data_IF_288918797568
#
_entry.id   IF_288918797568
#
_cell.length_a   1.000
_cell.length_b   1.000
_cell.length_c   1.000
_cell.angle_alpha   90.00
_cell.angle_beta   90.00
_cell.angle_gamma   90.00
#
_symmetry.space_group_name_H-M   'P 1'
#
loop_
_entity.id
_entity.type
_entity.pdbx_description
1 polymer ?
#
# COMPACT_ATOMS: atom_id res chain seq x y z
N UNK A 1 19.98 -31.61 -15.59
CA UNK A 1 20.92 -30.59 -14.07
C UNK A 1 19.72 -29.33 -13.72
N UNK A 2 19.59 -29.80 -12.73
CA UNK A 2 18.25 -28.74 -12.27
C UNK A 2 19.23 -27.35 -12.08
N UNK A 3 18.53 -26.22 -12.86
CA UNK A 3 19.91 -24.96 -12.52
C UNK A 3 19.05 -24.48 -10.74
N UNK A 4 19.65 -24.36 -9.66
CA UNK A 4 19.38 -23.49 -8.78
C UNK A 4 18.74 -22.41 -8.85
N UNK A 5 17.37 -22.23 -9.55
CA UNK A 5 16.42 -20.98 -9.35
C UNK A 5 16.70 -21.02 -7.79
N UNK A 6 16.97 -19.43 -7.36
CA UNK A 6 16.84 -18.89 -6.35
C UNK A 6 15.44 -18.69 -5.99
N UNK A 7 15.66 -19.53 -4.67
CA UNK A 7 13.89 -19.50 -3.89
C UNK A 7 13.89 -18.21 -3.70
N UNK A 8 11.89 -18.24 -4.40
CA UNK A 8 11.51 -16.59 -3.60
C UNK A 8 11.92 -16.83 -2.16
N UNK A 9 12.27 -15.30 -1.68
CA UNK A 9 11.84 -15.41 0.00
C UNK A 9 11.31 -13.91 0.30
N UNK A 10 10.99 -13.26 -0.65
CA UNK A 10 10.45 -11.86 0.05
C UNK A 10 9.25 -11.94 -0.95
N UNK A 11 8.16 -11.69 -0.70
CA UNK A 11 6.95 -10.67 -1.58
C UNK A 11 6.77 -9.37 -1.32
N UNK A 12 6.77 -8.83 -2.34
CA UNK A 12 6.21 -7.18 -2.17
C UNK A 12 4.47 -7.11 -2.74
N UNK A 13 4.30 -6.47 -2.04
CA UNK A 13 2.71 -6.34 -2.34
C UNK A 13 2.09 -4.77 -2.98
N UNK A 14 2.10 -3.97 -4.08
CA UNK A 14 1.26 -3.13 -3.68
C UNK A 14 -0.30 -3.03 -2.85
N UNK A 15 -0.86 -1.89 -2.59
CA UNK A 15 -1.84 -1.78 -1.98
C UNK A 15 -2.95 -1.91 -2.62
N UNK A 16 -2.92 -0.49 -3.20
CA UNK A 16 -4.31 0.02 -3.61
C UNK A 16 -4.46 -0.86 -4.90
N UNK A 17 -5.39 -1.42 -5.17
CA UNK A 17 -6.07 -2.26 -6.32
C UNK A 17 -5.23 -3.27 -6.63
N UNK A 18 -4.16 -3.60 -5.83
CA UNK A 18 -3.43 -4.84 -5.81
C UNK A 18 -3.90 -6.02 -4.25
N UNK A 19 -3.30 -5.86 -3.43
CA UNK A 19 -3.92 -7.09 -2.11
C UNK A 19 -5.24 -5.98 -1.95
N UNK A 20 -5.65 -4.83 -2.13
CA UNK A 20 -7.00 -4.76 -1.53
C UNK A 20 -7.80 -3.38 -2.93
N UNK A 21 -8.86 -3.66 -3.29
CA UNK A 21 -9.96 -2.93 -4.14
C UNK A 21 -10.35 -1.88 -3.14
N UNK A 22 -9.26 -0.50 -3.38
CA UNK A 22 -9.25 0.43 -3.05
C UNK A 22 -9.69 1.59 -3.71
N UNK A 23 -10.41 1.47 -4.97
CA UNK A 23 -10.11 2.42 -6.02
C UNK A 23 -11.48 3.25 -6.05
N UNK A 24 -12.37 2.17 -5.62
CA UNK A 24 -13.98 3.23 -5.32
C UNK A 24 -13.63 4.04 -4.02
N UNK A 25 -13.53 3.84 -3.00
CA UNK A 25 -13.19 4.75 -1.54
C UNK A 25 -11.90 5.54 -1.61
N UNK A 26 -11.27 5.39 -2.74
CA UNK A 26 -10.10 6.58 -3.03
C UNK A 26 -10.55 7.58 -4.11
N UNK A 27 -11.55 6.93 -4.75
CA UNK A 27 -12.31 7.85 -5.84
C UNK A 27 -13.02 9.05 -5.11
N UNK A 28 -13.67 8.38 -4.02
CA UNK A 28 -15.06 9.13 -3.31
C UNK A 28 -14.24 10.04 -2.36
N UNK A 29 -13.60 9.54 -2.08
CA UNK A 29 -12.62 10.48 -0.84
C UNK A 29 -12.06 11.65 -1.40
N UNK A 30 -11.39 11.83 -2.55
CA UNK A 30 -10.91 12.84 -3.33
C UNK A 30 -11.41 14.01 -3.77
N UNK A 31 -12.56 13.02 -4.25
CA UNK A 31 -13.88 13.88 -5.13
C UNK A 31 -15.01 14.76 -3.88
N UNK A 32 -14.95 13.98 -2.67
CA UNK A 32 -15.49 14.74 -2.19
C UNK A 32 -14.52 16.02 -1.48
N UNK A 33 -13.85 15.56 -1.46
CA UNK A 33 -12.98 16.71 -0.58
C UNK A 33 -12.27 18.00 -1.73
N UNK A 34 -12.26 17.70 -2.81
CA UNK A 34 -11.88 18.74 -4.00
C UNK A 34 -12.99 19.24 -3.94
N UNK A 35 -14.39 18.75 -3.84
CA UNK A 35 -15.82 19.27 -3.84
C UNK A 35 -16.03 20.50 -2.90
N UNK A 36 -15.26 19.84 -1.46
CA UNK A 36 -15.64 20.65 -0.47
C UNK A 36 -15.23 22.24 -0.59
N UNK A 37 -13.73 22.23 -0.90
CA UNK A 37 -12.73 23.17 -1.05
C UNK A 37 -13.20 23.83 -2.84
N UNK A 38 -14.45 23.72 -3.51
CA UNK A 38 -14.39 24.45 -4.21
C UNK A 38 -13.42 24.51 -6.19
N UNK A 39 -13.02 22.44 -5.76
CA UNK A 39 -12.14 22.44 -7.00
C UNK A 39 -13.61 21.04 -7.54
N UNK A 40 -13.19 21.12 -8.65
CA UNK A 40 -13.86 19.96 -9.87
C UNK A 40 -13.30 19.00 -10.44
N UNK A 41 -13.36 17.79 -9.93
CA UNK A 41 -13.14 16.80 -10.48
C UNK A 41 -14.42 15.49 -10.65
N UNK A 42 -14.01 15.02 -11.57
CA UNK A 42 -15.15 13.60 -12.07
C UNK A 42 -14.45 11.92 -11.08
N UNK A 43 -15.58 11.28 -10.41
CA UNK A 43 -15.18 10.07 -10.33
C UNK A 43 -14.56 9.16 -11.48
N UNK A 44 -14.81 9.19 -12.82
CA UNK A 44 -14.40 8.88 -13.94
C UNK A 44 -12.96 9.61 -14.43
N UNK A 45 -12.77 10.71 -13.91
CA UNK A 45 -11.45 11.24 -14.42
C UNK A 45 -10.49 11.18 -13.32
N UNK A 46 -10.54 10.77 -12.24
CA UNK A 46 -10.20 10.88 -10.70
C UNK A 46 -9.38 9.31 -11.26
N UNK A 47 -10.41 8.19 -11.34
CA UNK A 47 -10.37 7.02 -11.65
C UNK A 47 -8.89 6.22 -12.94
N UNK A 48 -9.26 7.19 -14.22
CA UNK A 48 -8.88 7.31 -15.13
C UNK A 48 -7.45 7.62 -15.19
N UNK A 49 -7.28 8.87 -14.71
CA UNK A 49 -5.88 9.36 -14.65
C UNK A 49 -5.34 9.59 -13.89
N UNK A 50 -5.47 9.08 -12.53
CA UNK A 50 -5.02 9.94 -11.36
C UNK A 50 -4.48 8.92 -10.16
N UNK A 51 -5.44 7.26 -10.35
CA UNK A 51 -5.75 6.85 -9.38
C UNK A 51 -3.86 5.80 -9.30
N UNK A 52 -3.53 5.70 -8.14
CA UNK A 52 -2.31 5.12 -8.00
C UNK A 52 -1.27 6.37 -7.49
N UNK A 53 -1.34 7.37 -8.19
CA UNK A 53 -0.43 8.66 -8.03
C UNK A 53 -0.18 8.66 -6.59
N UNK A 54 0.94 9.99 -6.15
CA UNK A 54 1.20 10.33 -5.29
C UNK A 54 -0.08 11.53 -4.97
N UNK A 55 -0.13 11.77 -3.63
CA UNK A 55 -1.02 12.75 -3.29
C UNK A 55 -0.72 14.28 -3.94
N UNK A 56 0.26 14.40 -3.63
CA UNK A 56 1.22 15.60 -3.78
C UNK A 56 1.54 16.20 -5.53
N UNK A 57 1.71 14.53 -5.92
CA UNK A 57 2.16 14.79 -7.36
C UNK A 57 0.19 15.16 -8.37
N UNK A 58 -0.78 14.40 -7.45
CA UNK A 58 -1.91 14.58 -8.55
C UNK A 58 -2.41 15.65 -8.43
N UNK A 59 -2.12 16.33 -6.83
CA UNK A 59 -3.01 17.78 -6.91
C UNK A 59 -1.81 18.91 -7.53
N UNK A 60 -0.78 18.55 -7.53
CA UNK A 60 -0.01 19.72 -8.83
C UNK A 60 -0.33 19.31 -9.91
N UNK A 61 -0.87 18.70 -10.57
CA UNK A 61 -1.27 18.14 -11.84
C UNK A 61 -2.68 18.80 -12.14
N UNK A 62 -3.64 18.68 -11.20
CA UNK A 62 -4.79 19.42 -11.23
C UNK A 62 -4.71 20.87 -10.82
N UNK A 63 -3.59 21.31 -10.89
CA UNK A 63 -3.16 23.08 -10.71
C UNK A 63 -3.52 23.54 -9.72
N UNK A 64 -3.02 22.58 -8.54
CA UNK A 64 -3.18 23.33 -7.08
C UNK A 64 -2.04 23.70 -6.90
N UNK A 65 -1.09 24.45 -7.00
CA UNK A 65 0.45 24.82 -6.44
C UNK A 65 0.67 25.29 -5.24
N UNK A 66 -0.23 25.61 -4.46
CA UNK A 66 0.12 25.94 -2.85
C UNK A 66 0.39 24.70 -2.24
N UNK A 67 2.10 24.52 -1.47
CA UNK A 67 2.08 23.28 -0.98
C UNK A 67 1.21 23.52 0.05
N UNK A 68 0.57 24.33 0.96
CA UNK A 68 0.18 24.12 1.85
C UNK A 68 -1.37 24.12 1.69
N UNK A 69 -2.27 24.67 0.89
CA UNK A 69 -3.39 24.02 0.15
C UNK A 69 -3.39 22.39 0.12
N UNK A 70 -2.32 21.84 -0.87
CA UNK A 70 -1.86 20.48 -1.04
C UNK A 70 -2.15 19.39 -0.11
N UNK A 71 -1.56 20.06 1.35
CA UNK A 71 -1.19 19.28 2.68
C UNK A 71 -2.62 19.02 3.37
N UNK A 72 -2.98 20.42 3.30
CA UNK A 72 -4.82 20.69 4.01
C UNK A 72 -5.57 19.72 3.02
N UNK A 73 -5.85 19.53 1.53
CA UNK A 73 -6.47 18.25 1.09
C UNK A 73 -5.96 17.17 1.84
N UNK A 74 -4.86 16.83 1.61
CA UNK A 74 -4.69 15.60 2.37
C UNK A 74 -4.94 15.01 3.21
N UNK A 75 -4.87 15.74 4.19
CA UNK A 75 -5.14 15.49 5.49
C UNK A 75 -6.86 15.35 5.98
N UNK A 76 -7.50 16.18 4.79
CA UNK A 76 -8.91 16.32 4.47
C UNK A 76 -9.48 14.90 3.53
N UNK A 77 -8.72 14.14 3.03
CA UNK A 77 -9.03 13.28 1.95
C UNK A 77 -9.00 11.97 3.05
N UNK A 78 -7.38 12.51 3.78
CA UNK A 78 -7.18 10.76 4.57
C UNK A 78 -8.50 10.82 5.63
N UNK A 79 -8.90 11.99 6.34
CA UNK A 79 -9.91 12.28 7.40
C UNK A 79 -11.53 11.46 6.46
N UNK A 80 -11.73 12.00 5.57
CA UNK A 80 -13.05 11.41 4.58
C UNK A 80 -12.92 9.76 4.29
N UNK A 81 -11.36 9.10 4.06
CA UNK A 81 -11.37 7.69 2.88
C UNK A 81 -12.08 7.18 4.58
N UNK A 82 -11.92 6.43 5.49
CA UNK A 82 -12.79 5.94 6.40
C UNK A 82 -14.00 5.52 5.76
N UNK A 83 -14.72 7.05 5.53
CA UNK A 83 -16.22 7.00 5.35
C UNK A 83 -16.39 6.28 4.38
N UNK A 84 -15.96 5.44 3.63
CA UNK A 84 -16.11 5.15 2.08
C UNK A 84 -15.67 3.50 2.32
N UNK A 85 -15.17 3.09 3.40
CA UNK A 85 -14.58 1.44 3.84
C UNK A 85 -15.49 0.25 3.44
N UNK A 86 -16.69 0.36 3.31
CA UNK A 86 -18.02 -0.15 2.83
C UNK A 86 -17.97 -0.89 0.99
N UNK A 87 -16.98 -0.01 0.46
CA UNK A 87 -16.83 -0.50 -0.72
C UNK A 87 -15.32 -1.08 -0.95
N UNK A 88 -14.27 -1.16 0.38
CA UNK A 88 -13.08 -1.64 0.02
C UNK A 88 -13.50 -3.04 0.34
N UNK A 89 -12.48 -3.91 -1.07
CA UNK A 89 -12.71 -5.35 -0.96
C UNK A 89 -11.51 -5.61 -0.56
N UNK A 90 -10.47 -6.69 0.20
CA UNK A 90 -9.65 -7.51 0.08
C UNK A 90 -9.64 -8.75 -0.59
N UNK A 91 -8.30 -8.73 -1.37
CA UNK A 91 -8.00 -10.08 -2.74
C UNK A 91 -7.54 -10.81 -2.04
N UNK A 92 -8.77 -11.61 -1.18
CA UNK A 92 -7.96 -12.85 -0.46
C UNK A 92 -7.43 -14.06 -1.12
N UNK A 93 -7.60 -14.24 -2.46
CA UNK A 93 -6.49 -15.40 -2.88
C UNK A 93 -4.90 -14.73 -2.89
N UNK A 94 -4.80 -13.65 -3.43
CA UNK A 94 -3.68 -13.18 -2.73
C UNK A 94 -3.24 -13.31 -1.50
N UNK A 95 -3.80 -12.52 -0.62
CA UNK A 95 -3.45 -12.85 0.91
C UNK A 95 -3.39 -14.05 1.50
N UNK A 96 -4.34 -15.14 1.11
CA UNK A 96 -4.44 -16.08 1.56
C UNK A 96 -2.81 -16.97 0.71
N UNK A 97 -2.33 -16.86 -0.06
CA UNK A 97 -1.08 -17.00 -1.02
C UNK A 97 -0.05 -16.92 0.24
N UNK A 98 -0.16 -15.26 0.12
CA UNK A 98 0.95 -13.81 1.27
C UNK A 98 1.13 -15.15 2.63
N UNK A 99 -0.17 -15.12 3.40
CA UNK A 99 -0.25 -15.73 4.52
C UNK A 99 0.58 -17.40 4.91
N UNK A 100 0.14 -18.09 3.59
CA UNK A 100 0.98 -19.39 3.55
C UNK A 100 2.52 -19.24 2.83
N UNK A 101 2.85 -18.54 2.46
CA UNK A 101 4.18 -18.03 2.10
C UNK A 101 4.85 -17.77 3.52
N UNK A 102 4.18 -16.92 4.09
CA UNK A 102 4.93 -16.44 5.28
C UNK A 102 5.16 -18.41 6.42
N UNK A 103 3.95 -18.67 6.83
CA UNK A 103 3.51 -19.88 7.28
C UNK A 103 5.17 -20.74 6.99
N UNK A 104 5.93 -20.54 5.49
CA UNK A 104 6.68 -21.29 5.30
C UNK A 104 8.29 -20.65 5.69
N UNK A 105 8.45 -19.62 5.93
CA UNK A 105 9.17 -18.80 6.46
C UNK A 105 9.15 -17.42 5.18
N UNK A 106 9.14 -17.33 4.16
CA UNK A 106 8.63 -16.24 3.48
C UNK A 106 8.36 -14.88 4.23
N UNK A 107 9.07 -13.87 3.39
CA UNK A 107 8.42 -12.77 3.88
C UNK A 107 7.72 -11.69 3.19
N UNK A 108 6.64 -11.03 3.57
CA UNK A 108 5.53 -10.04 2.98
C UNK A 108 5.76 -8.73 3.38
N UNK A 109 5.68 -7.96 2.51
CA UNK A 109 5.65 -6.56 2.61
C UNK A 109 4.51 -5.64 1.80
N UNK A 110 3.76 -4.68 2.24
CA UNK A 110 3.32 -3.79 1.49
C UNK A 110 4.38 -2.52 0.85
N UNK A 111 4.01 -2.24 -0.22
CA UNK A 111 4.77 -1.25 -1.18
C UNK A 111 4.01 -0.50 -1.82
N UNK A 112 3.57 0.77 -1.05
CA UNK A 112 2.48 1.61 -2.13
C UNK A 112 3.04 3.28 -2.07
N UNK A 113 2.52 3.33 -2.78
CA UNK A 113 2.58 5.14 -2.92
C UNK A 113 1.38 6.00 -1.97
N UNK A 114 0.63 5.11 -1.42
CA UNK A 114 -0.47 6.15 -0.53
C UNK A 114 0.22 6.55 0.33
N UNK A 115 -0.08 7.38 1.21
CA UNK A 115 0.03 7.58 2.75
C UNK A 115 -0.30 6.77 4.11
N UNK A 116 0.59 6.52 4.92
CA UNK A 116 1.04 5.40 6.09
C UNK A 116 -0.66 5.62 6.76
N UNK A 117 -1.07 6.10 7.23
CA UNK A 117 -2.24 6.51 7.73
C UNK A 117 -3.51 5.83 7.02
N UNK A 118 -3.61 6.05 5.27
CA UNK A 118 -4.64 5.57 5.18
C UNK A 118 -4.31 3.85 4.93
N UNK A 119 -3.42 3.53 4.56
CA UNK A 119 -3.08 1.70 4.62
C UNK A 119 -2.96 1.57 5.88
N UNK A 120 -2.70 1.80 7.22
CA UNK A 120 -2.80 1.61 8.11
C UNK A 120 -4.21 0.97 8.41
N UNK A 121 -4.89 2.16 8.35
CA UNK A 121 -6.58 2.73 8.44
C UNK A 121 -7.30 1.13 7.37
N UNK A 122 -6.92 1.21 6.18
CA UNK A 122 -7.57 0.06 5.20
C UNK A 122 -7.11 -1.32 5.49
N UNK A 123 -5.89 -1.32 6.62
CA UNK A 123 -5.21 -2.48 6.69
C UNK A 123 -6.30 -3.08 8.15
N UNK A 124 -6.75 -1.90 8.95
CA UNK A 124 -7.23 -2.12 10.17
C UNK A 124 -8.99 -2.88 9.50
N UNK A 125 -9.42 -2.23 8.92
CA UNK A 125 -10.29 -2.20 8.43
C UNK A 125 -10.65 -3.95 7.62
N UNK A 126 -9.98 -4.01 7.06
CA UNK A 126 -9.83 -5.57 6.05
C UNK A 126 -9.05 -6.76 7.24
N UNK A 127 -8.80 -6.35 8.50
CA UNK A 127 -8.16 -7.49 9.46
C UNK A 127 -6.53 -7.55 9.29
N UNK A 128 -5.65 -6.96 8.58
CA UNK A 128 -4.65 -6.97 8.42
C UNK A 128 -3.82 -6.44 9.27
N UNK A 129 -2.75 -7.06 10.41
CA UNK A 129 -2.07 -6.33 11.01
C UNK A 129 -0.65 -5.71 10.54
N UNK A 130 -0.33 -4.84 10.77
CA UNK A 130 1.07 -4.16 10.35
C UNK A 130 2.56 -4.55 11.68
N UNK A 131 3.49 -4.47 10.54
CA UNK A 131 4.48 -4.90 11.75
C UNK A 131 4.63 -4.69 13.30
N UNK A 132 3.69 -3.07 13.42
CA UNK A 132 3.88 -2.83 14.76
C UNK A 132 3.30 -3.03 15.88
N UNK A 133 1.95 -3.83 15.22
CA UNK A 133 0.98 -4.33 15.89
C UNK A 133 1.54 -5.46 16.78
N UNK A 134 2.58 -6.31 15.79
CA UNK A 134 3.11 -7.71 16.59
C UNK A 134 4.58 -7.10 17.55
N UNK A 135 4.74 -5.94 17.25
CA UNK A 135 5.95 -5.76 18.09
C UNK A 135 5.48 -5.46 19.74
N UNK A 136 3.77 -4.47 19.88
CA UNK A 136 3.55 -4.83 21.03
C UNK A 136 3.14 -5.39 21.77
N UNK A 137 3.20 -6.96 21.52
CA UNK A 137 2.88 -7.98 22.04
C UNK A 137 4.71 -8.76 22.95
N UNK A 138 5.65 -7.95 22.50
CA UNK A 138 7.11 -8.53 23.78
C UNK A 138 7.46 -7.92 24.65
N UNK A 139 6.37 -6.43 24.56
CA UNK A 139 6.40 -5.64 25.93
C UNK A 139 5.14 -5.77 26.89
N UNK A 140 5.19 -5.95 28.38
CA UNK A 140 4.12 -5.89 28.99
C UNK A 140 3.86 -4.61 28.90
N UNK A 141 3.07 -3.82 28.17
CA UNK A 141 2.47 -2.62 28.98
C UNK A 141 1.16 -2.44 29.80
N UNK A 142 1.55 -2.11 31.10
CA UNK A 142 0.35 -1.79 31.99
C UNK A 142 -1.23 -0.69 31.94
N UNK A 143 -1.05 -0.54 30.96
CA UNK A 143 -2.68 0.30 30.65
C UNK A 143 -3.14 -0.67 29.46
N UNK A 144 -4.39 -1.40 30.55
CA UNK A 144 -5.19 -2.69 29.64
C UNK A 144 -6.56 -1.56 29.28
N UNK A 145 -6.69 -0.40 29.28
CA UNK A 145 -7.82 0.11 29.06
C UNK A 145 -8.18 0.43 27.88
N UNK A 146 -7.52 0.06 26.74
CA UNK A 146 -7.97 0.11 25.62
C UNK A 146 -7.97 -1.15 24.87
N UNK A 147 -8.90 -2.06 24.51
CA UNK A 147 -9.36 -3.27 24.31
C UNK A 147 -9.64 -3.11 22.93
N UNK A 148 -8.13 -2.85 21.95
CA UNK A 148 -8.20 -3.11 20.73
C UNK A 148 -8.36 -4.87 20.20
N UNK A 149 -9.41 -5.13 19.33
CA UNK A 149 -9.45 -6.65 19.20
C UNK A 149 -7.94 -7.01 18.55
N UNK A 150 -7.13 -8.50 19.42
CA UNK A 150 -5.93 -8.27 19.28
C UNK A 150 -5.81 -9.51 17.99
N UNK A 151 -5.77 -8.53 16.83
CA UNK A 151 -5.13 -9.40 14.91
C UNK A 151 -4.81 -10.53 15.48
N UNK A 152 -4.51 -12.03 14.77
CA UNK A 152 -4.03 -12.77 14.95
C UNK A 152 -3.11 -12.59 13.91
N UNK A 153 -1.38 -12.65 14.54
CA UNK A 153 -0.44 -12.98 14.31
C UNK A 153 -0.20 -13.20 12.68
N UNK A 154 -0.66 -14.62 12.55
CA UNK A 154 -0.91 -15.02 10.88
C UNK A 154 -1.44 -14.11 9.72
N UNK A 155 -2.17 -13.12 10.60
CA UNK A 155 -2.85 -11.82 9.39
C UNK A 155 -1.97 -10.33 9.43
N UNK A 156 -0.81 -10.90 10.15
CA UNK A 156 0.50 -10.00 9.65
C UNK A 156 1.18 -9.63 9.00
N UNK A 157 1.87 -8.48 8.52
CA UNK A 157 2.59 -8.06 7.39
C UNK A 157 4.38 -8.25 8.07
N UNK A 158 5.36 -8.61 7.66
CA UNK A 158 6.64 -8.19 8.03
C UNK A 158 7.18 -6.58 8.03
N UNK A 159 6.42 -5.91 7.02
CA UNK A 159 7.14 -4.60 6.60
C UNK A 159 5.67 -4.28 6.04
N UNK A 160 6.49 -2.27 5.99
CA UNK A 160 5.24 -1.37 5.05
C UNK A 160 6.28 -0.05 4.64
N UNK A 161 6.29 -0.01 3.17
CA UNK A 161 7.02 1.19 2.55
C UNK A 161 5.77 1.68 2.17
N UNK A 162 5.49 3.34 2.65
CA UNK A 162 4.60 4.58 1.85
C UNK A 162 5.15 5.35 1.01
N UNK A 163 4.48 5.96 0.37
CA UNK A 163 5.09 6.85 -0.53
C UNK A 163 6.07 7.55 0.47
N UNK A 164 5.84 7.93 1.22
CA UNK A 164 7.01 9.04 2.06
C UNK A 164 7.91 8.61 2.38
N UNK A 165 8.17 7.40 2.05
CA UNK A 165 9.55 6.22 2.84
C UNK A 165 10.44 6.48 1.84
N UNK A 166 10.64 6.94 0.91
CA UNK A 166 11.73 6.87 -0.88
C UNK A 166 11.18 8.04 -0.86
N UNK A 167 12.70 8.82 -1.45
CA UNK A 167 12.72 10.03 -2.51
C UNK A 167 12.00 10.16 -3.68
N UNK A 168 11.95 9.11 -4.27
CA UNK A 168 11.12 9.02 -5.78
C UNK A 168 10.63 7.52 -5.69
N UNK A 169 9.28 8.13 -5.81
CA UNK A 169 8.11 7.61 -6.04
C UNK A 169 7.85 6.82 -7.57
N UNK A 170 7.13 5.49 -7.49
CA UNK A 170 7.00 4.75 -8.86
C UNK A 170 6.69 5.67 -9.87
N UNK A 171 7.24 6.02 -11.11
CA UNK A 171 8.00 4.60 -11.74
C UNK A 171 9.24 4.36 -11.02
N UNK A 172 9.43 4.80 -10.10
CA UNK A 172 10.82 4.54 -9.83
C UNK A 172 11.13 3.51 -9.19
N UNK A 173 12.10 2.90 -9.10
CA UNK A 173 12.09 1.55 -8.62
C UNK A 173 12.68 1.47 -6.95
N UNK A 174 12.80 2.80 -6.58
CA UNK A 174 13.53 3.01 -5.72
C UNK A 174 12.63 2.50 -4.09
N UNK A 175 11.38 2.32 -4.13
CA UNK A 175 10.72 1.85 -2.84
C UNK A 175 10.76 0.17 -2.91
N UNK A 176 10.67 -0.29 -3.70
CA UNK A 176 11.02 -1.93 -4.03
C UNK A 176 12.40 -1.81 -3.69
N UNK A 177 13.49 -1.80 -4.28
CA UNK A 177 14.82 -1.92 -4.06
C UNK A 177 15.05 -1.58 -2.16
N UNK A 178 14.50 -0.41 -2.03
CA UNK A 178 14.57 -0.35 -0.19
C UNK A 178 13.94 -1.42 0.82
N UNK A 179 12.68 -2.21 0.03
CA UNK A 179 12.59 -3.35 0.40
C UNK A 179 13.48 -3.69 0.68
N UNK A 180 13.78 -4.43 -0.41
CA UNK A 180 14.82 -5.95 -0.90
C UNK A 180 16.11 -5.38 0.05
N UNK A 181 16.59 -4.32 0.07
CA UNK A 181 17.90 -3.98 1.21
C UNK A 181 17.20 -4.09 2.48
N UNK A 182 15.97 -3.54 3.07
CA UNK A 182 16.26 -3.66 4.22
C UNK A 182 15.86 -5.76 4.99
N UNK A 183 15.78 -6.30 4.55
CA UNK A 183 15.28 -8.09 4.23
C UNK A 183 16.11 -8.69 3.61
N UNK A 184 17.20 -7.60 3.14
CA UNK A 184 18.63 -8.44 2.75
C UNK A 184 18.33 -9.30 1.18
N UNK A 185 17.66 -8.96 0.87
CA UNK A 185 17.01 -9.81 0.05
C UNK A 185 17.42 -9.38 -1.43
N UNK A 186 17.67 -10.40 -3.12
CA UNK A 186 18.29 -9.87 -4.39
C UNK A 186 17.12 -9.60 -4.92
N UNK A 187 16.90 -8.93 -5.91
CA UNK A 187 16.10 -9.09 -6.83
C UNK A 187 15.61 -10.59 -7.76
N UNK A 188 16.25 -11.30 -7.57
CA UNK A 188 16.13 -12.94 -7.55
C UNK A 188 15.75 -13.61 -6.83
N UNK A 189 15.58 -13.44 -5.78
CA UNK A 189 14.98 -13.51 -4.47
C UNK A 189 13.49 -12.92 -3.86
N UNK A 190 12.91 -11.97 -4.89
CA UNK A 190 11.73 -11.56 -4.56
C UNK A 190 10.67 -11.50 -5.87
N UNK A 191 9.69 -11.35 -5.28
CA UNK A 191 8.47 -11.59 -6.37
C UNK A 191 7.64 -10.09 -5.91
N UNK A 192 6.89 -9.85 -6.95
CA UNK A 192 6.21 -8.34 -6.38
C UNK A 192 5.08 -8.62 -7.33
N UNK A 193 3.91 -8.21 -6.88
CA UNK A 193 2.55 -7.85 -7.45
C UNK A 193 2.08 -6.22 -7.25
N UNK A 194 1.27 -6.38 -8.33
CA UNK A 194 0.94 -4.85 -9.27
C UNK A 194 0.17 -4.96 -9.76
N UNK A 195 -0.79 -3.83 -9.98
CA UNK A 195 -1.74 -4.07 -10.90
C UNK A 195 -1.15 -2.69 -11.65
N UNK A 196 -1.14 -1.31 -11.57
CA UNK A 196 -0.83 -0.20 -12.37
C UNK A 196 0.21 -0.08 -13.26
N UNK A 197 0.60 0.45 -14.03
CA UNK A 197 1.31 0.65 -14.87
C UNK A 197 2.42 1.71 -14.49
N UNK A 198 2.36 2.50 -13.82
CA UNK A 198 4.04 2.95 -13.24
C UNK A 198 4.02 2.57 -12.20
N UNK A 199 3.78 1.01 -11.44
CA UNK A 199 4.25 0.29 -10.48
C UNK A 199 4.79 -0.74 -11.12
N UNK A 200 4.11 -1.65 -12.35
CA UNK A 200 4.79 -2.33 -12.70
C UNK A 200 6.33 -1.73 -13.72
N UNK A 201 6.46 -0.50 -14.46
CA UNK A 201 7.25 0.21 -15.20
C UNK A 201 8.35 -0.26 -13.34
N UNK A 202 8.07 0.23 -12.28
CA UNK A 202 9.26 0.15 -10.87
C UNK A 202 9.52 -1.33 -11.30
N UNK A 203 8.53 -2.27 -11.17
CA UNK A 203 8.74 -3.62 -10.62
C UNK A 203 10.06 -4.00 -11.99
N UNK A 204 9.52 -3.39 -12.89
CA UNK A 204 10.82 -3.87 -14.23
C UNK A 204 11.92 -3.39 -13.78
N UNK A 205 12.00 -2.32 -13.46
CA UNK A 205 13.27 -1.86 -13.19
C UNK A 205 13.62 -2.05 -12.15
N UNK A 206 13.40 -2.53 -11.08
CA UNK A 206 13.91 -3.10 -10.03
C UNK A 206 14.96 -4.17 -10.28
N UNK A 207 14.43 -4.81 -11.13
CA UNK A 207 15.32 -6.50 -11.60
C UNK A 207 14.37 -7.64 -10.98
N UNK A 208 13.63 -7.34 -10.04
CA UNK A 208 12.97 -8.40 -9.63
C UNK A 208 12.06 -9.12 -10.29
N UNK A 209 11.13 -10.28 -10.05
CA UNK A 209 9.91 -10.98 -10.90
C UNK A 209 8.32 -10.42 -10.74
N UNK A 210 8.01 -9.96 -11.26
CA UNK A 210 6.64 -9.36 -11.32
C UNK A 210 5.45 -10.27 -11.36
N UNK A 211 4.25 -9.58 -11.39
CA UNK A 211 2.91 -10.41 -11.50
C UNK A 211 2.04 -8.93 -11.77
N UNK A 212 1.18 -9.24 -12.60
CA UNK A 212 0.16 -8.06 -13.02
C UNK A 212 -1.07 -8.60 -12.00
N UNK A 213 -1.68 -8.26 -11.31
CA UNK A 213 -2.66 -8.40 -10.81
C UNK A 213 -3.95 -7.49 -11.25
N UNK A 214 -5.22 -8.08 -11.77
CA UNK A 214 -6.36 -7.16 -11.66
C UNK A 214 -7.62 -7.60 -10.77
N UNK A 215 -7.97 -6.96 -9.92
CA UNK A 215 -9.12 -6.94 -9.25
C UNK A 215 -10.41 -6.74 -10.00
#
# INVERSE_FOLDING_TARGET
MTHPGSEIKLILLDFDGTLADTRRANTLAYVATLREAGYTLTEEEYAARYFGMRCDEFLTRIGIADPAERERLRLRTSALYPTFFDTVRLNRPLWDFCRQFRAQGGRVWIVSTGSRANIDNAMRHLGIAGPQAVRRLETPDEDTSRKGERLPEENAVDGILSGADVACSKPAPDCFLEAMRREGCTPRETLIFEDSEIGLEAARRSGASYFRVKL
#
